data_IF_604933252954
#
_entry.id   IF_604933252954
#
_cell.length_a   1.000
_cell.length_b   1.000
_cell.length_c   1.000
_cell.angle_alpha   90.00
_cell.angle_beta   90.00
_cell.angle_gamma   90.00
#
_symmetry.space_group_name_H-M   'P 1'
#
loop_
_entity.id
_entity.type
_entity.pdbx_description
1 polymer ?
#
# COMPACT_ATOMS: atom_id res chain seq x y z
N UNK A 1 -14.22 3.43 11.14
CA UNK A 1 -13.96 3.56 13.03
C UNK A 1 -15.19 4.56 13.19
N UNK A 2 -16.48 3.72 13.41
CA UNK A 2 -17.74 4.16 13.77
C UNK A 2 -17.31 4.81 15.37
N UNK A 3 -17.80 5.78 15.87
CA UNK A 3 -17.50 6.61 17.24
C UNK A 3 -18.71 6.53 17.72
N UNK A 4 -18.59 4.93 18.86
CA UNK A 4 -19.47 4.63 19.90
C UNK A 4 -19.77 5.90 20.72
N UNK A 5 -20.80 6.47 21.52
CA UNK A 5 -20.91 7.24 22.79
C UNK A 5 -20.18 7.05 23.69
N UNK A 6 -19.04 7.78 23.86
CA UNK A 6 -18.55 8.20 25.45
C UNK A 6 -19.13 8.13 26.50
N UNK A 7 -19.24 6.87 26.86
CA UNK A 7 -19.78 6.87 28.58
C UNK A 7 -19.27 7.60 29.69
N UNK A 8 -19.17 8.69 29.73
CA UNK A 8 -18.35 9.51 31.05
C UNK A 8 -19.05 8.56 32.69
N UNK A 9 -17.96 7.65 33.00
CA UNK A 9 -18.10 7.20 34.16
C UNK A 9 -17.00 8.45 35.35
N UNK A 10 -18.41 9.46 35.33
CA UNK A 10 -17.82 10.31 36.62
C UNK A 10 -17.03 9.26 37.80
N UNK A 11 -15.91 9.96 38.09
CA UNK A 11 -15.57 9.26 39.56
C UNK A 11 -16.26 9.94 40.50
N UNK A 12 -16.81 9.16 40.98
CA UNK A 12 -18.07 10.20 42.17
C UNK A 12 -17.05 10.18 43.80
N UNK A 13 -17.30 11.64 44.26
CA UNK A 13 -16.84 11.65 45.57
C UNK A 13 -17.29 10.78 47.09
N UNK A 14 -16.39 10.76 47.66
CA UNK A 14 -16.17 9.89 49.07
C UNK A 14 -17.77 9.56 49.97
N UNK A 15 -18.95 9.95 50.04
CA UNK A 15 -19.57 9.06 50.57
C UNK A 15 -20.69 8.27 50.47
N UNK A 16 -20.07 6.96 48.92
CA UNK A 16 -20.53 5.75 48.14
C UNK A 16 -19.89 4.68 48.76
N UNK A 17 -19.58 4.16 50.42
CA UNK A 17 -19.09 2.91 50.74
C UNK A 17 -20.17 2.29 51.18
N UNK A 18 -21.65 2.23 50.77
CA UNK A 18 -21.97 1.41 51.49
C UNK A 18 -23.29 0.46 49.74
N UNK A 19 -23.09 1.54 49.26
CA UNK A 19 -23.94 1.00 47.74
C UNK A 19 -23.18 0.59 46.93
N UNK A 20 -22.01 0.61 46.59
CA UNK A 20 -21.37 0.14 46.27
C UNK A 20 -20.45 -1.71 45.87
N UNK A 21 -21.14 -1.73 47.48
CA UNK A 21 -21.12 -3.36 47.64
C UNK A 21 -22.03 -4.38 47.12
N UNK A 22 -23.24 -3.50 46.86
CA UNK A 22 -24.63 -4.30 46.35
C UNK A 22 -24.29 -4.64 44.48
N UNK A 23 -23.85 -3.50 44.09
CA UNK A 23 -23.73 -3.25 42.43
C UNK A 23 -22.30 -4.08 42.04
N UNK A 24 -21.49 -4.43 42.84
CA UNK A 24 -20.39 -5.47 42.49
C UNK A 24 -20.74 -6.61 42.87
N UNK A 25 -21.68 -6.98 43.51
CA UNK A 25 -22.34 -8.56 43.74
C UNK A 25 -22.76 -8.89 42.54
N UNK A 26 -23.72 -7.92 42.21
CA UNK A 26 -23.99 -8.54 40.58
C UNK A 26 -23.23 -8.87 39.63
N UNK A 27 -22.12 -8.05 39.41
CA UNK A 27 -21.03 -8.49 38.05
C UNK A 27 -20.35 -9.50 38.62
N UNK A 28 -20.33 -10.27 39.77
CA UNK A 28 -19.65 -11.24 39.99
C UNK A 28 -20.39 -12.45 39.54
N UNK A 29 -21.73 -12.53 39.08
CA UNK A 29 -22.49 -13.38 38.61
C UNK A 29 -22.42 -13.46 37.18
N UNK A 30 -21.75 -12.62 36.49
CA UNK A 30 -21.60 -12.71 34.86
C UNK A 30 -21.01 -13.75 34.33
N UNK A 31 -21.94 -14.80 33.63
CA UNK A 31 -21.59 -15.91 33.13
C UNK A 31 -20.15 -15.46 32.52
N UNK A 32 -18.68 -16.32 32.57
CA UNK A 32 -17.72 -15.97 31.60
C UNK A 32 -17.85 -15.90 30.10
N UNK A 33 -18.81 -16.47 29.36
CA UNK A 33 -18.84 -16.24 27.94
C UNK A 33 -19.68 -14.90 28.18
N UNK A 34 -20.32 -14.02 28.62
CA UNK A 34 -20.78 -12.69 28.42
C UNK A 34 -19.40 -11.82 28.50
N UNK A 35 -18.72 -12.12 29.13
CA UNK A 35 -17.23 -11.35 29.69
C UNK A 35 -15.95 -11.16 28.32
N UNK A 36 -16.57 -12.63 27.93
CA UNK A 36 -15.77 -12.75 27.07
C UNK A 36 -15.85 -11.98 25.63
N UNK A 37 -17.23 -12.13 25.32
CA UNK A 37 -18.03 -11.56 23.98
C UNK A 37 -17.95 -9.87 24.44
N UNK A 38 -17.79 -9.29 25.73
CA UNK A 38 -17.35 -7.98 26.02
C UNK A 38 -16.02 -7.72 25.36
N UNK A 39 -15.04 -8.49 25.87
CA UNK A 39 -13.68 -8.26 25.73
C UNK A 39 -13.62 -8.26 23.68
N UNK A 40 -14.14 -8.71 22.86
CA UNK A 40 -14.10 -8.91 21.59
C UNK A 40 -14.20 -7.48 21.25
N UNK A 41 -15.33 -6.74 22.03
CA UNK A 41 -15.21 -5.33 21.28
C UNK A 41 -14.17 -4.54 21.85
N UNK A 42 -13.51 -4.65 22.75
CA UNK A 42 -12.25 -3.93 23.00
C UNK A 42 -10.59 -3.90 22.91
N UNK A 43 -10.84 -2.89 22.50
CA UNK A 43 -9.13 -2.88 22.30
C UNK A 43 -8.25 -3.56 23.25
N UNK A 44 -6.83 -3.63 23.05
CA UNK A 44 -6.01 -4.42 24.11
C UNK A 44 -5.89 -3.33 25.40
N UNK A 45 -6.29 -1.88 25.02
CA UNK A 45 -5.99 -1.05 26.34
C UNK A 45 -6.61 -0.67 27.17
N UNK A 46 -8.41 -0.71 26.13
CA UNK A 46 -9.30 -0.87 27.08
C UNK A 46 -9.03 -2.49 27.95
N UNK A 47 -8.90 -3.46 27.39
CA UNK A 47 -9.01 -4.33 27.95
C UNK A 47 -8.19 -4.62 29.50
N UNK A 48 -6.98 -3.66 29.31
CA UNK A 48 -6.58 -3.50 30.56
C UNK A 48 -6.80 -2.94 31.16
N UNK A 49 -7.57 -1.80 30.87
CA UNK A 49 -8.67 -1.16 32.33
C UNK A 49 -9.88 -1.59 32.35
N UNK A 50 -10.32 -2.78 31.67
CA UNK A 50 -11.68 -3.71 32.18
C UNK A 50 -10.93 -4.83 33.32
N UNK A 51 -9.43 -5.51 32.67
CA UNK A 51 -8.90 -6.35 33.47
C UNK A 51 -8.53 -5.97 34.76
N UNK A 52 -8.82 -4.67 35.46
CA UNK A 52 -8.30 -4.27 36.83
C UNK A 52 -9.05 -3.90 37.52
N UNK A 53 -10.92 -5.12 37.15
CA UNK A 53 -11.81 -4.61 37.77
C UNK A 53 -11.88 -6.08 38.86
N UNK A 54 -11.70 -6.71 38.74
CA UNK A 54 -11.58 -7.87 39.69
C UNK A 54 -10.34 -9.14 39.38
N UNK A 55 -10.36 -10.28 39.96
CA UNK A 55 -9.12 -11.09 39.56
C UNK A 55 -9.77 -12.06 38.57
N UNK A 56 -11.49 -12.32 38.74
CA UNK A 56 -11.70 -13.17 37.46
C UNK A 56 -11.53 -12.47 36.41
N UNK A 57 -11.90 -11.38 35.76
CA UNK A 57 -11.84 -10.29 34.88
C UNK A 57 -10.47 -10.21 34.28
N UNK A 58 -9.39 -10.15 35.07
CA UNK A 58 -7.94 -10.43 34.82
C UNK A 58 -7.29 -11.47 34.13
N UNK A 59 -8.12 -12.52 35.09
CA UNK A 59 -8.01 -13.80 34.22
C UNK A 59 -8.58 -13.98 33.16
N UNK A 60 -9.68 -13.95 32.70
CA UNK A 60 -10.20 -13.87 31.56
C UNK A 60 -9.64 -13.22 30.50
N UNK A 61 -9.46 -11.73 30.77
CA UNK A 61 -8.23 -10.76 30.07
C UNK A 61 -7.62 -11.57 29.59
N UNK A 62 -6.33 -12.20 30.51
CA UNK A 62 -4.70 -12.38 29.95
C UNK A 62 -5.37 -14.43 28.86
N UNK A 63 -6.78 -14.79 29.05
CA UNK A 63 -7.26 -15.77 27.86
C UNK A 63 -7.36 -15.09 26.79
N UNK A 64 -7.83 -14.03 26.70
CA UNK A 64 -8.48 -13.86 25.55
C UNK A 64 -7.50 -13.39 24.36
N UNK A 65 -8.07 -13.89 23.22
CA UNK A 65 -7.64 -13.67 21.89
C UNK A 65 -7.01 -12.18 21.54
N UNK A 66 -7.57 -11.27 21.85
CA UNK A 66 -7.15 -9.63 21.70
C UNK A 66 -5.81 -9.83 22.91
N UNK A 67 -5.73 -10.10 24.76
CA UNK A 67 -4.58 -10.28 24.92
C UNK A 67 -2.97 -10.39 24.33
N UNK A 68 -3.42 -11.90 23.61
CA UNK A 68 -2.61 -13.06 23.90
C UNK A 68 -2.06 -12.94 21.73
N UNK A 69 -3.04 -12.71 21.43
CA UNK A 69 -2.32 -13.04 19.73
C UNK A 69 -1.59 -11.37 18.85
N UNK A 70 -2.49 -10.20 19.51
CA UNK A 70 -1.71 -9.40 18.63
C UNK A 70 -0.36 -8.58 19.77
N UNK A 71 1.03 -9.29 19.63
CA UNK A 71 1.78 -8.92 20.94
C UNK A 71 2.68 -7.68 19.35
N UNK A 72 2.77 -6.34 20.62
CA UNK A 72 3.98 -5.39 20.13
C UNK A 72 4.70 -5.26 21.18
N UNK A 73 5.90 -4.89 20.93
CA UNK A 73 7.17 -4.44 21.75
C UNK A 73 7.43 -3.17 20.93
N UNK A 74 7.19 -1.85 21.81
CA UNK A 74 7.89 -0.72 21.06
C UNK A 74 8.75 0.55 21.96
N UNK A 75 9.31 -0.61 23.41
CA UNK A 75 10.26 0.29 23.98
C UNK A 75 11.06 -0.85 25.03
N UNK A 76 12.23 -0.86 25.44
CA UNK A 76 13.36 -1.70 26.06
C UNK A 76 13.29 -1.16 27.33
N UNK A 77 12.01 -0.91 27.88
CA UNK A 77 12.07 -0.59 29.82
C UNK A 77 11.71 -1.89 29.98
N UNK A 78 11.79 -1.71 31.52
CA UNK A 78 11.28 -3.01 32.19
C UNK A 78 9.69 -3.22 31.82
N UNK A 79 8.75 -2.47 32.67
CA UNK A 79 7.70 -3.05 32.08
C UNK A 79 6.86 -3.28 31.28
N UNK A 80 7.76 -2.61 29.89
CA UNK A 80 7.30 -2.90 28.50
C UNK A 80 7.66 -4.28 28.05
N UNK A 81 8.93 -4.94 28.51
CA UNK A 81 9.58 -6.32 28.79
C UNK A 81 8.67 -7.05 29.29
N UNK A 82 8.06 -6.71 30.84
CA UNK A 82 7.78 -7.39 31.58
C UNK A 82 6.30 -7.72 31.23
N UNK A 83 5.05 -6.79 30.70
CA UNK A 83 4.23 -7.04 29.73
C UNK A 83 4.25 -7.54 28.53
N UNK A 84 5.48 -7.64 28.11
CA UNK A 84 5.70 -8.38 26.29
C UNK A 84 5.76 -9.87 26.75
N UNK A 85 6.34 -10.24 27.25
CA UNK A 85 6.69 -11.70 28.30
C UNK A 85 5.72 -12.36 28.93
N UNK A 86 4.83 -11.07 29.70
CA UNK A 86 3.47 -11.73 30.02
C UNK A 86 2.46 -11.72 29.20
N UNK A 87 2.32 -11.68 27.72
CA UNK A 87 1.29 -12.01 26.79
C UNK A 87 2.02 -13.31 26.08
N UNK A 88 2.98 -12.98 25.67
CA UNK A 88 3.59 -14.34 24.92
C UNK A 88 3.50 -15.13 26.38
N UNK A 89 3.60 -15.52 27.08
CA UNK A 89 3.17 -16.46 28.43
C UNK A 89 1.66 -17.08 28.24
N UNK A 90 0.49 -16.17 28.20
CA UNK A 90 -0.26 -16.33 28.44
C UNK A 90 -1.44 -17.36 27.73
N UNK A 91 -0.52 -17.87 27.00
CA UNK A 91 -0.73 -19.35 25.80
C UNK A 91 -0.16 -19.78 24.93
N UNK A 92 -0.20 -21.02 24.94
CA UNK A 92 0.30 -21.63 23.88
C UNK A 92 -0.15 -21.61 22.14
N UNK A 93 -1.02 -20.66 21.72
CA UNK A 93 -1.97 -20.50 20.90
C UNK A 93 -1.24 -19.28 19.66
N UNK A 94 -1.69 -19.31 18.58
CA UNK A 94 -0.93 -18.56 17.39
C UNK A 94 -0.85 -17.17 17.61
N UNK A 95 0.55 -16.38 17.48
CA UNK A 95 0.49 -14.91 17.90
C UNK A 95 1.01 -14.21 16.68
N UNK A 96 0.75 -13.14 16.66
CA UNK A 96 1.15 -12.12 15.92
C UNK A 96 1.86 -10.87 16.10
N UNK A 97 3.33 -11.39 16.14
CA UNK A 97 4.19 -10.40 17.03
C UNK A 97 4.72 -9.39 16.26
N UNK A 98 4.76 -8.06 16.83
CA UNK A 98 5.41 -6.75 16.40
C UNK A 98 6.53 -6.19 17.06
N UNK A 99 7.58 -6.06 16.70
CA UNK A 99 8.77 -5.67 17.54
C UNK A 99 9.17 -4.17 16.40
N UNK A 100 9.09 -2.71 17.48
CA UNK A 100 9.17 -1.62 16.51
C UNK A 100 10.00 -0.66 17.61
N UNK A 101 11.09 -1.04 17.28
CA UNK A 101 12.22 -0.60 18.13
C UNK A 101 13.02 1.11 17.38
N UNK A 102 12.29 2.28 17.14
CA UNK A 102 13.18 3.39 16.67
C UNK A 102 14.77 3.30 16.87
N UNK A 103 14.84 3.08 18.43
CA UNK A 103 16.14 2.72 18.51
C UNK A 103 16.49 1.84 20.07
N UNK A 104 17.71 1.34 19.57
CA UNK A 104 17.59 -0.16 20.72
C UNK A 104 19.36 0.61 21.88
N UNK A 105 19.16 0.87 22.85
CA UNK A 105 19.98 1.66 23.61
C UNK A 105 20.79 0.91 24.45
N UNK A 106 20.03 -0.95 24.71
CA UNK A 106 20.65 -1.59 25.19
C UNK A 106 20.84 -2.53 24.28
N UNK A 107 21.54 -3.19 23.60
CA UNK A 107 21.74 -4.58 22.94
C UNK A 107 21.93 -5.93 23.69
N UNK A 108 22.79 -5.50 24.67
CA UNK A 108 22.39 -7.28 25.75
C UNK A 108 21.02 -7.10 25.84
N UNK A 109 19.89 -6.31 26.28
CA UNK A 109 19.03 -6.69 26.74
C UNK A 109 17.81 -6.97 25.51
N UNK A 110 18.16 -5.93 24.56
CA UNK A 110 17.48 -7.24 23.30
C UNK A 110 17.76 -8.26 23.33
N UNK A 111 19.08 -8.70 22.61
CA UNK A 111 19.72 -9.75 22.85
C UNK A 111 18.41 -10.90 23.77
N UNK A 112 18.96 -11.01 24.79
CA UNK A 112 18.62 -11.71 25.83
C UNK A 112 17.17 -11.83 26.27
N UNK A 113 16.21 -10.90 26.27
CA UNK A 113 14.94 -10.86 26.25
C UNK A 113 14.15 -11.21 25.02
N UNK A 114 14.30 -10.17 24.14
CA UNK A 114 13.65 -9.93 22.94
C UNK A 114 14.31 -11.01 22.12
N UNK A 115 14.92 -11.57 21.47
CA UNK A 115 15.89 -12.21 20.75
C UNK A 115 15.55 -13.67 21.53
N UNK A 116 15.82 -14.17 22.64
CA UNK A 116 15.13 -15.09 23.39
C UNK A 116 13.77 -15.12 23.16
N UNK A 117 12.83 -14.43 23.75
CA UNK A 117 11.11 -14.50 23.37
C UNK A 117 11.03 -14.75 21.74
N UNK A 118 11.66 -14.44 20.78
CA UNK A 118 11.40 -14.25 19.45
C UNK A 118 11.62 -16.27 19.47
N UNK A 119 12.77 -16.19 19.55
CA UNK A 119 13.28 -18.16 19.17
C UNK A 119 12.22 -19.06 19.82
N UNK A 120 11.86 -18.85 21.47
CA UNK A 120 10.91 -19.35 21.68
C UNK A 120 9.36 -19.67 21.49
N UNK A 121 9.06 -18.65 20.52
CA UNK A 121 7.99 -18.66 20.14
C UNK A 121 7.61 -19.23 18.72
N UNK A 122 9.17 -18.89 18.15
CA UNK A 122 9.14 -19.15 16.49
C UNK A 122 7.79 -19.96 15.83
N UNK A 123 7.42 -21.44 16.35
CA UNK A 123 6.58 -22.19 16.01
C UNK A 123 5.53 -21.69 16.01
N UNK A 124 4.39 -20.65 16.73
CA UNK A 124 3.67 -20.18 16.62
C UNK A 124 3.36 -18.71 16.02
N UNK A 125 4.20 -18.34 15.73
CA UNK A 125 4.27 -16.73 15.38
C UNK A 125 3.57 -17.03 13.87
N UNK A 126 2.24 -16.25 13.32
CA UNK A 126 1.95 -16.20 12.23
C UNK A 126 2.28 -15.52 11.07
N UNK A 127 2.34 -13.80 11.65
CA UNK A 127 2.52 -12.55 11.71
C UNK A 127 4.17 -11.77 12.20
N UNK A 128 5.08 -11.98 11.61
CA UNK A 128 6.51 -11.69 12.38
C UNK A 128 7.13 -10.30 12.13
N UNK A 129 6.51 -9.02 12.21
CA UNK A 129 7.55 -7.86 12.08
C UNK A 129 7.94 -7.07 12.48
N UNK A 130 9.55 -6.65 11.89
CA UNK A 130 10.49 -6.40 13.00
C UNK A 130 11.24 -4.93 12.39
N UNK A 131 10.47 -3.90 13.11
CA UNK A 131 11.32 -2.73 12.54
C UNK A 131 12.35 -2.10 13.72
N UNK A 132 13.70 -2.29 13.58
CA UNK A 132 14.60 -2.24 14.72
C UNK A 132 16.00 -1.82 13.73
N UNK A 133 16.78 -0.85 14.54
CA UNK A 133 17.89 -0.17 13.52
C UNK A 133 18.65 -1.35 13.01
N UNK A 134 20.29 -0.97 11.94
CA UNK A 134 20.43 -2.22 11.60
C UNK A 134 21.75 -2.64 12.28
N UNK A 135 21.86 -1.99 13.30
CA UNK A 135 23.18 -2.30 15.16
C UNK A 135 22.52 -3.16 15.52
N UNK A 136 21.17 -4.10 15.58
CA UNK A 136 21.03 -5.50 16.28
C UNK A 136 21.08 -6.44 15.02
N UNK A 137 21.07 -6.25 13.47
CA UNK A 137 20.67 -7.38 13.03
C UNK A 137 21.66 -8.64 13.49
N UNK A 138 23.04 -8.11 13.81
CA UNK A 138 23.56 -9.91 14.28
C UNK A 138 23.03 -10.47 15.40
N UNK A 139 22.08 -9.92 15.92
CA UNK A 139 20.95 -10.18 17.39
C UNK A 139 19.99 -11.19 16.96
N UNK A 140 19.38 -10.42 15.75
CA UNK A 140 18.00 -10.35 15.26
C UNK A 140 17.79 -11.66 14.56
N UNK A 141 18.84 -11.82 13.31
CA UNK A 141 18.62 -12.40 12.03
C UNK A 141 19.02 -13.93 13.21
N UNK A 142 20.27 -13.77 13.90
CA UNK A 142 20.28 -15.40 13.96
C UNK A 142 19.01 -15.70 15.05
N UNK A 143 18.45 -14.95 15.47
CA UNK A 143 16.83 -15.38 16.19
C UNK A 143 15.99 -16.20 15.61
N UNK A 144 15.66 -15.64 14.07
CA UNK A 144 15.23 -16.87 13.04
C UNK A 144 15.26 -17.84 12.51
N UNK A 145 16.68 -18.46 13.42
CA UNK A 145 17.07 -19.73 13.26
C UNK A 145 16.09 -20.83 13.69
N UNK A 146 14.86 -20.78 14.05
CA UNK A 146 13.93 -21.41 14.74
C UNK A 146 12.54 -21.93 13.56
N UNK A 147 12.55 -23.24 13.53
CA UNK A 147 11.68 -23.43 12.70
C UNK A 147 9.88 -22.71 12.55
N UNK A 148 9.47 -22.19 11.97
CA UNK A 148 8.51 -21.44 11.71
C UNK A 148 7.13 -22.06 11.19
N UNK A 149 6.41 -23.15 11.21
CA UNK A 149 5.53 -23.62 10.74
C UNK A 149 4.14 -23.18 10.75
N UNK A 150 3.98 -22.15 10.89
CA UNK A 150 2.60 -21.44 11.43
C UNK A 150 3.08 -19.98 10.63
N UNK A 151 3.82 -19.42 10.37
CA UNK A 151 4.32 -18.39 9.70
C UNK A 151 3.62 -18.16 8.07
N UNK A 152 3.09 -17.41 7.99
CA UNK A 152 2.46 -16.52 7.12
C UNK A 152 3.12 -15.22 6.69
N UNK A 153 3.05 -14.52 6.98
CA UNK A 153 3.72 -13.27 6.52
C UNK A 153 4.80 -12.73 7.67
N UNK A 154 6.05 -12.54 6.65
CA UNK A 154 7.72 -12.00 7.07
C UNK A 154 7.73 -10.76 6.92
N UNK A 155 7.85 -9.57 7.75
CA UNK A 155 8.27 -8.41 7.31
C UNK A 155 9.56 -7.70 8.12
N UNK A 156 10.47 -7.35 8.02
CA UNK A 156 11.80 -7.02 8.24
C UNK A 156 12.26 -6.24 7.66
N UNK A 157 12.39 -4.68 8.78
CA UNK A 157 12.58 -3.64 8.22
C UNK A 157 13.90 -3.00 9.20
N UNK A 158 15.25 -2.81 8.38
CA UNK A 158 16.08 -2.01 9.61
C UNK A 158 16.23 -0.19 8.81
N UNK A 159 16.44 0.11 9.83
CA UNK A 159 16.26 1.50 9.71
C UNK A 159 15.68 2.35 9.18
N UNK A 160 13.82 2.38 8.88
CA UNK A 160 12.80 2.58 8.33
C UNK A 160 12.85 3.90 8.16
N UNK A 161 13.18 4.75 9.46
CA UNK A 161 13.64 6.40 9.74
C UNK A 161 15.01 6.93 9.02
N UNK A 162 15.71 6.15 8.98
CA UNK A 162 17.33 6.69 8.70
C UNK A 162 17.22 6.53 6.63
N UNK A 163 17.50 7.59 6.31
CA UNK A 163 17.32 7.67 4.69
C UNK A 163 19.30 7.57 4.23
N UNK A 164 20.15 7.41 5.24
CA UNK A 164 21.68 7.16 4.88
C UNK A 164 21.47 5.54 4.82
N UNK A 165 20.38 4.71 4.43
CA UNK A 165 20.47 3.62 4.33
C UNK A 165 21.85 2.53 4.72
N UNK A 166 21.77 2.02 5.78
CA UNK A 166 22.76 1.05 6.02
C UNK A 166 22.20 0.01 5.99
N UNK A 167 22.76 -1.50 5.21
CA UNK A 167 22.77 -2.95 5.05
C UNK A 167 22.41 -3.66 6.09
N UNK A 168 21.74 -4.56 6.40
CA UNK A 168 21.80 -5.42 7.00
C UNK A 168 22.93 -6.51 6.53
N UNK A 169 23.52 -7.33 7.94
CA UNK A 169 24.16 -8.34 7.08
C UNK A 169 23.33 -9.38 6.62
N UNK A 170 23.82 -10.08 5.37
CA UNK A 170 22.75 -11.39 4.59
C UNK A 170 21.80 -12.24 5.43
N UNK A 171 20.72 -12.36 5.10
CA UNK A 171 19.54 -13.57 5.22
C UNK A 171 20.33 -14.74 5.26
N UNK A 172 20.20 -15.61 6.55
CA UNK A 172 20.73 -16.82 6.68
C UNK A 172 20.32 -17.73 5.17
N UNK A 173 20.79 -18.42 4.44
CA UNK A 173 20.03 -19.26 3.74
C UNK A 173 19.01 -20.10 4.40
N UNK A 174 19.05 -20.95 5.70
CA UNK A 174 18.70 -21.56 6.60
C UNK A 174 17.94 -20.85 7.35
N UNK A 175 17.52 -19.70 7.33
CA UNK A 175 16.26 -19.05 8.00
C UNK A 175 15.62 -19.63 7.70
N UNK A 176 14.46 -20.24 9.20
CA UNK A 176 13.59 -21.25 9.92
C UNK A 176 13.76 -22.19 9.88
N UNK A 177 15.28 -22.65 9.95
CA UNK A 177 15.63 -23.79 9.32
C UNK A 177 15.73 -24.64 7.88
N UNK A 178 14.87 -23.86 7.11
CA UNK A 178 14.07 -23.77 5.74
C UNK A 178 12.84 -24.17 5.80
N UNK A 179 11.99 -24.55 7.05
CA UNK A 179 10.99 -24.59 7.55
C UNK A 179 9.87 -23.90 7.59
N UNK A 180 9.15 -23.20 6.81
CA UNK A 180 8.05 -22.11 6.65
C UNK A 180 6.96 -22.14 5.75
N UNK A 181 6.41 -23.31 5.61
CA UNK A 181 5.42 -24.21 4.75
C UNK A 181 4.00 -23.28 4.30
N UNK A 182 4.23 -22.48 5.47
CA UNK A 182 2.43 -21.46 5.28
C UNK A 182 3.24 -19.99 4.80
N UNK A 183 4.53 -19.62 4.81
CA UNK A 183 4.85 -18.38 4.50
C UNK A 183 4.92 -18.24 2.57
N UNK A 184 3.77 -16.71 2.54
CA UNK A 184 3.08 -16.35 1.51
C UNK A 184 3.41 -15.35 0.99
N UNK A 185 4.00 -13.91 2.26
CA UNK A 185 4.05 -12.95 2.21
C UNK A 185 5.31 -12.71 2.77
N UNK A 186 6.29 -11.45 2.47
CA UNK A 186 7.67 -11.13 2.62
C UNK A 186 7.84 -9.62 2.36
N UNK A 187 8.11 -9.26 3.39
CA UNK A 187 8.95 -7.73 3.08
C UNK A 187 9.96 -7.42 3.54
N UNK A 188 10.63 -6.94 2.52
CA UNK A 188 12.42 -6.60 3.03
C UNK A 188 13.06 -5.18 2.67
N UNK A 189 13.22 -4.36 4.24
CA UNK A 189 13.62 -3.08 3.90
C UNK A 189 15.30 -3.29 4.02
N UNK A 190 16.02 -2.89 3.59
CA UNK A 190 17.15 -2.64 3.76
C UNK A 190 17.91 -4.22 4.29
N UNK A 191 17.45 -4.90 3.92
CA UNK A 191 17.67 -6.50 4.45
C UNK A 191 18.96 -6.69 3.12
N UNK A 192 20.14 -7.27 3.29
CA UNK A 192 20.96 -8.07 2.59
C UNK A 192 20.43 -9.29 2.24
N UNK A 193 20.27 -9.59 0.66
CA UNK A 193 19.91 -11.09 0.59
C UNK A 193 21.09 -12.08 0.14
N UNK A 194 20.68 -13.20 0.38
CA UNK A 194 22.12 -14.29 0.40
C UNK A 194 22.25 -14.53 -1.13
N UNK A 195 23.66 -15.36 -1.85
CA UNK A 195 22.96 -15.33 -3.48
C UNK A 195 22.40 -16.50 -3.54
N UNK A 196 21.74 -17.21 -2.75
CA UNK A 196 20.85 -18.27 -2.99
C UNK A 196 19.59 -17.96 -1.86
N UNK A 197 18.37 -17.73 -2.00
CA UNK A 197 17.37 -17.98 -1.28
C UNK A 197 17.01 -18.60 -0.59
N UNK A 198 16.59 -18.42 0.44
CA UNK A 198 16.25 -19.44 1.64
C UNK A 198 15.31 -20.56 1.10
N UNK A 199 15.20 -22.06 0.98
CA UNK A 199 14.38 -22.73 0.72
C UNK A 199 12.82 -21.64 1.62
N UNK A 200 13.06 -21.62 2.70
CA UNK A 200 12.06 -21.07 3.19
C UNK A 200 10.57 -20.40 2.57
N UNK A 201 11.28 -19.73 1.44
CA UNK A 201 10.80 -18.24 0.88
C UNK A 201 10.12 -19.39 -0.23
N UNK A 202 10.53 -20.58 -0.81
CA UNK A 202 9.84 -21.27 -2.27
C UNK A 202 8.48 -20.57 -2.20
N UNK A 203 7.94 -21.20 -1.06
CA UNK A 203 6.46 -20.79 -1.64
C UNK A 203 5.36 -19.32 -1.02
N UNK A 204 6.47 -18.37 -1.70
CA UNK A 204 5.76 -16.96 -1.31
C UNK A 204 5.43 -16.63 -2.90
N UNK A 205 4.19 -16.00 -2.65
CA UNK A 205 2.89 -14.79 -3.81
C UNK A 205 2.93 -13.67 -3.82
N UNK A 206 3.78 -13.22 -2.43
CA UNK A 206 3.67 -11.53 -2.93
C UNK A 206 5.35 -11.47 -2.22
N UNK A 207 5.85 -10.35 -2.73
CA UNK A 207 7.20 -9.95 -1.95
C UNK A 207 7.27 -8.46 -2.09
N UNK A 208 7.60 -7.80 -1.34
CA UNK A 208 8.09 -6.85 -1.48
C UNK A 208 9.80 -6.47 -0.88
N UNK A 209 10.64 -5.27 -1.75
CA UNK A 209 11.58 -5.36 -1.43
C UNK A 209 12.33 -3.97 -1.63
N UNK A 210 12.84 -3.33 -0.60
CA UNK A 210 13.53 -2.28 -0.48
C UNK A 210 14.47 -1.90 0.04
N UNK A 211 15.28 -0.80 -0.54
CA UNK A 211 16.11 -0.02 -0.12
C UNK A 211 16.58 1.27 -0.22
N UNK A 212 17.24 1.68 0.44
CA UNK A 212 17.28 3.06 0.72
C UNK A 212 19.40 3.43 0.82
N UNK A 213 19.98 2.38 0.45
CA UNK A 213 21.53 1.74 0.39
C UNK A 213 21.88 1.26 -1.50
N UNK A 214 23.00 1.60 -2.18
CA UNK A 214 23.65 0.99 -3.42
C UNK A 214 23.30 -0.80 -3.18
N UNK A 215 22.52 -1.38 -3.63
CA UNK A 215 22.58 -3.07 -3.71
C UNK A 215 21.93 -3.30 -5.26
N UNK A 216 22.41 -4.90 -5.12
CA UNK A 216 22.39 -5.81 -6.25
C UNK A 216 20.44 -5.79 -6.46
N UNK A 217 19.82 -5.74 -7.63
CA UNK A 217 18.70 -5.86 -7.92
C UNK A 217 17.83 -7.14 -7.94
N UNK A 218 16.93 -7.59 -6.76
CA UNK A 218 17.23 -9.12 -6.51
C UNK A 218 16.06 -9.94 -7.03
N UNK A 219 16.75 -9.85 -8.26
CA UNK A 219 16.65 -11.56 -9.23
C UNK A 219 16.35 -12.13 -8.67
N UNK A 220 17.08 -12.59 -7.57
CA UNK A 220 17.01 -14.25 -7.30
C UNK A 220 15.67 -14.45 -6.88
N UNK A 221 14.62 -13.36 -6.18
CA UNK A 221 13.59 -13.88 -6.01
C UNK A 221 12.38 -14.13 -6.79
N UNK A 222 12.25 -13.90 -7.85
CA UNK A 222 11.78 -13.94 -9.15
C UNK A 222 12.03 -15.87 -9.86
N UNK A 223 13.23 -16.00 -9.86
CA UNK A 223 14.03 -17.44 -9.91
C UNK A 223 13.74 -18.15 -8.73
N UNK A 224 13.71 -18.08 -7.67
CA UNK A 224 13.40 -19.06 -6.53
C UNK A 224 12.50 -19.31 -5.83
N UNK A 225 11.23 -18.54 -6.24
CA UNK A 225 9.75 -18.19 -5.82
C UNK A 225 9.05 -19.17 -6.72
N UNK A 226 8.66 -20.48 -7.43
CA UNK A 226 7.91 -20.40 -8.48
C UNK A 226 6.18 -19.92 -8.32
N UNK A 227 5.63 -19.62 -7.06
CA UNK A 227 4.31 -19.18 -7.15
C UNK A 227 4.58 -18.08 -6.77
N UNK A 228 5.45 -17.04 -7.12
CA UNK A 228 5.21 -15.53 -7.05
C UNK A 228 4.45 -14.63 -8.19
N UNK A 229 3.06 -14.25 -7.84
CA UNK A 229 2.64 -13.79 -8.10
C UNK A 229 2.69 -12.12 -7.88
N UNK A 230 2.85 -11.66 -7.26
CA UNK A 230 3.33 -9.61 -7.04
C UNK A 230 4.61 -9.50 -6.29
N UNK A 231 5.23 -8.82 -7.58
CA UNK A 231 6.68 -8.00 -6.69
C UNK A 231 7.11 -6.96 -7.18
N UNK A 232 7.04 -5.95 -5.72
CA UNK A 232 7.50 -4.83 -5.50
C UNK A 232 8.65 -4.76 -5.19
N UNK A 233 9.76 -3.70 -6.14
CA UNK A 233 10.74 -3.30 -5.63
C UNK A 233 10.65 -2.30 -6.02
N UNK A 234 11.00 -1.48 -4.38
CA UNK A 234 11.48 0.20 -4.55
C UNK A 234 12.72 0.78 -4.17
N UNK A 235 13.73 1.60 -4.79
CA UNK A 235 14.75 2.18 -4.13
C UNK A 235 14.80 3.61 -4.33
N UNK A 236 15.64 4.04 -3.14
CA UNK A 236 15.95 5.80 -3.09
C UNK A 236 17.13 5.94 -3.59
N UNK A 237 18.46 5.15 -3.55
CA UNK A 237 19.42 5.09 -4.47
C UNK A 237 19.39 4.33 -5.16
N UNK A 238 21.05 3.57 -6.10
CA UNK A 238 20.83 3.11 -7.20
C UNK A 238 20.51 1.37 -6.91
N UNK A 239 19.87 0.94 -7.05
CA UNK A 239 19.67 -0.83 -7.44
C UNK A 239 20.65 -1.23 -8.92
N UNK A 240 21.44 -1.96 -8.73
CA UNK A 240 22.29 -1.81 -9.89
C UNK A 240 21.96 -3.66 -10.62
N UNK A 241 21.37 -3.38 -11.34
CA UNK A 241 21.71 -5.23 -12.00
C UNK A 241 23.14 -5.80 -12.26
N UNK A 242 23.25 -6.96 -11.87
CA UNK A 242 24.69 -7.79 -11.73
C UNK A 242 24.36 -7.85 -13.15
N UNK A 243 25.62 -7.89 -13.56
CA UNK A 243 26.39 -8.35 -15.02
C UNK A 243 25.85 -9.99 -15.88
N UNK A 244 25.17 -9.59 -16.69
CA UNK A 244 25.56 -11.14 -17.41
C UNK A 244 24.44 -11.71 -17.01
N UNK A 245 23.23 -11.54 -16.09
CA UNK A 245 21.78 -12.10 -16.10
C UNK A 245 21.16 -12.29 -17.28
N UNK A 246 20.88 -13.93 -17.24
CA UNK A 246 19.95 -14.45 -18.12
C UNK A 246 18.28 -13.93 -17.96
N UNK A 247 17.57 -13.89 -19.15
CA UNK A 247 16.39 -13.88 -19.09
C UNK A 247 15.71 -14.60 -17.71
N UNK A 248 14.77 -14.14 -16.87
CA UNK A 248 14.03 -14.62 -16.60
C UNK A 248 12.81 -14.97 -16.60
N UNK A 249 11.95 -15.91 -17.08
CA UNK A 249 11.09 -16.25 -17.16
C UNK A 249 9.52 -16.53 -16.10
N UNK A 250 8.88 -15.41 -15.74
CA UNK A 250 8.01 -16.05 -14.71
C UNK A 250 7.05 -16.57 -14.66
N UNK A 251 6.42 -17.43 -15.46
CA UNK A 251 5.10 -17.51 -15.75
C UNK A 251 3.42 -17.13 -14.73
N UNK A 252 3.97 -16.93 -13.47
CA UNK A 252 3.01 -16.36 -12.54
C UNK A 252 2.95 -15.08 -12.32
N UNK A 253 3.83 -14.19 -12.71
CA UNK A 253 4.03 -13.26 -12.02
C UNK A 253 3.23 -12.14 -12.85
N UNK A 254 1.64 -11.47 -11.94
CA UNK A 254 1.05 -11.05 -12.63
C UNK A 254 1.31 -9.38 -12.58
N UNK A 255 1.82 -9.22 -11.50
CA UNK A 255 2.67 -7.90 -10.97
C UNK A 255 3.56 -7.52 -10.90
N UNK A 256 4.47 -6.62 -11.15
CA UNK A 256 5.60 -5.99 -11.17
C UNK A 256 5.50 -4.77 -10.80
N UNK A 257 6.05 -3.62 -9.65
CA UNK A 257 6.19 -2.61 -9.11
C UNK A 257 7.89 -2.31 -9.11
N UNK A 258 8.29 -1.89 -9.87
CA UNK A 258 10.23 -0.78 -9.88
C UNK A 258 10.41 0.10 -9.74
N UNK A 259 10.06 0.66 -8.69
CA UNK A 259 10.11 2.37 -8.22
C UNK A 259 10.98 2.80 -7.40
N UNK A 260 12.64 2.70 -8.56
CA UNK A 260 13.54 3.32 -8.51
C UNK A 260 14.01 4.61 -8.31
N UNK A 261 15.31 4.94 -7.92
CA UNK A 261 15.44 6.71 -7.93
C UNK A 261 15.89 6.97 -9.23
N UNK A 262 16.92 6.15 -9.95
CA UNK A 262 17.05 5.84 -11.49
C UNK A 262 16.77 4.56 -11.84
N UNK A 263 16.29 4.73 -13.48
CA UNK A 263 16.30 3.63 -14.27
C UNK A 263 17.07 2.58 -14.72
N UNK A 264 16.52 1.37 -14.82
CA UNK A 264 16.85 0.55 -15.23
C UNK A 264 15.98 -0.53 -16.08
N UNK A 265 15.93 -0.17 -17.50
CA UNK A 265 15.15 -0.59 -18.91
C UNK A 265 15.45 -2.17 -19.11
N UNK A 266 16.61 -2.80 -18.63
CA UNK A 266 17.42 -3.61 -18.50
C UNK A 266 16.33 -4.61 -17.46
N UNK A 267 15.99 -4.18 -16.46
CA UNK A 267 15.14 -4.98 -15.47
C UNK A 267 14.01 -5.65 -16.14
N UNK A 268 13.41 -4.55 -16.79
CA UNK A 268 11.99 -5.00 -17.68
C UNK A 268 12.13 -6.11 -18.57
N UNK A 269 13.28 -6.38 -19.47
CA UNK A 269 13.47 -7.27 -20.10
C UNK A 269 14.30 -8.29 -19.57
N UNK A 270 14.98 -8.04 -18.42
CA UNK A 270 15.07 -9.05 -17.89
C UNK A 270 14.28 -10.05 -17.24
N UNK A 271 13.31 -9.82 -16.65
CA UNK A 271 11.79 -10.62 -16.24
C UNK A 271 11.09 -10.70 -17.05
N UNK A 272 11.17 -10.73 -18.62
CA UNK A 272 9.99 -10.64 -19.73
C UNK A 272 9.02 -9.80 -19.26
N UNK A 273 9.25 -9.05 -18.34
CA UNK A 273 7.83 -7.85 -18.11
C UNK A 273 6.80 -8.22 -19.14
N UNK A 274 6.96 -8.36 -20.56
CA UNK A 274 5.87 -8.41 -21.82
C UNK A 274 4.77 -9.59 -21.56
N UNK A 275 5.01 -10.54 -20.52
CA UNK A 275 3.71 -11.08 -20.19
C UNK A 275 3.27 -10.80 -18.89
N UNK A 276 3.77 -9.85 -18.31
CA UNK A 276 2.75 -9.57 -16.70
C UNK A 276 1.87 -8.27 -17.06
N UNK A 277 0.63 -8.74 -16.56
CA UNK A 277 -0.35 -8.22 -16.32
C UNK A 277 -0.44 -6.65 -15.94
N UNK A 278 0.55 -6.55 -14.77
CA UNK A 278 0.46 -5.11 -14.40
C UNK A 278 1.96 -4.83 -13.96
N UNK A 279 2.64 -3.73 -14.95
CA UNK A 279 3.74 -3.40 -14.74
C UNK A 279 3.47 -1.93 -14.14
N UNK A 280 4.48 -1.23 -13.17
CA UNK A 280 4.53 -0.35 -12.51
C UNK A 280 5.96 -0.05 -12.62
N UNK A 281 6.66 0.88 -12.97
CA UNK A 281 7.63 2.01 -13.31
C UNK A 281 7.46 3.41 -12.52
N UNK A 282 8.87 3.57 -11.69
CA UNK A 282 8.86 5.19 -11.28
C UNK A 282 9.24 6.23 -12.67
N UNK A 283 8.61 7.52 -12.78
CA UNK A 283 8.71 8.05 -13.27
C UNK A 283 10.12 8.62 -13.81
N UNK A 284 11.10 8.71 -12.81
CA UNK A 284 11.90 9.35 -12.81
C UNK A 284 13.00 7.82 -13.36
N UNK A 285 12.67 6.87 -13.73
CA UNK A 285 13.52 6.46 -14.32
C UNK A 285 14.41 6.34 -15.47
N UNK A 286 13.51 7.44 -16.42
CA UNK A 286 14.30 8.02 -17.70
C UNK A 286 14.21 7.28 -18.83
N UNK A 287 13.15 6.01 -18.75
CA UNK A 287 12.66 5.35 -19.25
C UNK A 287 11.43 5.88 -20.22
N UNK A 288 12.37 6.62 -21.26
CA UNK A 288 10.73 6.90 -22.63
C UNK A 288 10.58 5.84 -23.59
N UNK A 289 10.79 4.59 -22.77
CA UNK A 289 11.48 3.49 -23.66
C UNK A 289 9.94 3.05 -24.29
N UNK A 290 9.81 3.52 -25.93
CA UNK A 290 8.92 2.92 -26.62
C UNK A 290 8.46 1.58 -26.30
N UNK A 291 9.69 0.42 -25.91
CA UNK A 291 9.55 -0.33 -25.36
C UNK A 291 8.78 -1.05 -24.49
N UNK A 292 7.81 -0.41 -23.75
CA UNK A 292 7.78 -0.29 -22.27
C UNK A 292 6.12 -0.60 -22.58
N UNK A 293 5.71 0.58 -23.77
CA UNK A 293 4.18 0.92 -23.98
C UNK A 293 3.54 -0.56 -25.49
N UNK A 294 4.75 -0.88 -25.79
CA UNK A 294 4.36 -1.45 -27.10
C UNK A 294 3.59 -3.16 -26.70
N UNK A 295 3.98 -3.40 -25.47
CA UNK A 295 3.15 -4.53 -25.09
C UNK A 295 1.75 -4.50 -24.55
N UNK A 296 1.02 -3.02 -24.77
CA UNK A 296 -0.25 -2.38 -24.42
C UNK A 296 -0.85 -2.45 -26.05
N UNK A 297 -1.15 -3.44 -26.61
CA UNK A 297 -1.91 -3.54 -28.20
C UNK A 297 -3.28 -2.37 -28.20
N UNK A 298 -3.85 -2.56 -29.49
CA UNK A 298 -4.92 -2.09 -29.62
C UNK A 298 -5.48 -0.62 -28.67
N UNK A 299 -6.83 -0.39 -28.56
CA UNK A 299 -7.33 0.76 -27.84
C UNK A 299 -6.96 0.97 -26.29
N UNK A 300 -6.65 2.05 -25.99
CA UNK A 300 -6.37 2.41 -24.88
C UNK A 300 -6.86 3.03 -23.84
N UNK A 301 -6.99 2.83 -22.44
CA UNK A 301 -7.91 3.65 -21.71
C UNK A 301 -6.41 4.49 -20.83
N UNK A 302 -6.00 6.05 -20.90
CA UNK A 302 -5.30 6.65 -20.15
C UNK A 302 -6.20 7.12 -18.74
N UNK A 303 -5.35 6.93 -17.76
CA UNK A 303 -5.49 7.28 -16.47
C UNK A 303 -4.27 8.49 -16.17
N UNK A 304 -5.20 9.61 -15.42
CA UNK A 304 -3.99 10.68 -14.90
C UNK A 304 -4.04 10.80 -13.06
N UNK A 305 -3.83 9.90 -12.03
CA UNK A 305 -4.77 10.59 -11.08
C UNK A 305 -3.66 10.65 -9.86
N UNK A 306 -3.77 11.18 -8.50
CA UNK A 306 -2.96 11.56 -7.64
C UNK A 306 -3.70 11.02 -5.94
N UNK A 307 -3.13 10.42 -5.63
CA UNK A 307 -3.39 9.44 -4.71
C UNK A 307 -2.26 9.18 -3.34
N UNK A 308 -2.48 8.99 -1.82
CA UNK A 308 -1.38 9.49 -0.68
C UNK A 308 -0.27 8.86 -1.36
N UNK A 309 0.23 7.56 -1.97
CA UNK A 309 1.13 7.05 -2.30
C UNK A 309 1.97 7.96 -3.67
N UNK A 310 1.21 8.96 -4.22
CA UNK A 310 1.61 9.61 -5.57
C UNK A 310 0.80 9.67 -6.70
N UNK A 311 1.65 10.57 -7.48
CA UNK A 311 1.00 10.59 -9.23
C UNK A 311 1.26 9.46 -9.40
N UNK A 312 0.09 8.96 -10.43
CA UNK A 312 0.31 8.11 -11.66
C UNK A 312 -0.38 8.53 -12.51
N UNK A 313 0.27 7.47 -13.78
CA UNK A 313 0.24 7.86 -15.10
C UNK A 313 -0.25 6.58 -15.39
N UNK A 314 -1.69 6.22 -16.22
CA UNK A 314 -1.95 4.31 -16.02
C UNK A 314 -1.96 4.51 -17.21
N UNK A 315 -2.00 3.34 -18.49
CA UNK A 315 -2.23 3.38 -19.60
C UNK A 315 -2.63 2.01 -19.95
N UNK A 316 -4.27 1.61 -19.81
CA UNK A 316 -4.82 0.26 -20.04
C UNK A 316 -5.19 -0.25 -21.12
N UNK A 317 -4.84 -1.36 -21.39
CA UNK A 317 -5.51 -1.83 -22.76
C UNK A 317 -7.12 -2.55 -22.52
N UNK A 318 -8.03 -1.76 -22.81
CA UNK A 318 -9.22 -2.18 -22.62
C UNK A 318 -9.47 -3.70 -23.53
N UNK A 319 -9.64 -4.68 -24.12
CA UNK A 319 -9.22 -5.99 -24.24
C UNK A 319 -9.07 -6.69 -23.44
N UNK A 320 -7.57 -7.15 -23.34
CA UNK A 320 -6.70 -7.56 -22.83
C UNK A 320 -6.28 -7.55 -21.27
N UNK A 321 -7.12 -6.35 -20.78
CA UNK A 321 -6.45 -5.55 -19.48
C UNK A 321 -5.22 -5.47 -19.02
N UNK A 322 -4.78 -5.27 -20.18
CA UNK A 322 -2.47 -5.42 -19.64
C UNK A 322 -3.34 -3.80 -18.97
N UNK A 323 -2.11 -3.53 -18.17
CA UNK A 323 -1.80 -2.10 -17.38
C UNK A 323 -0.32 -1.88 -17.28
N UNK A 324 -0.21 -0.62 -17.44
CA UNK A 324 1.30 -0.23 -17.58
C UNK A 324 1.26 1.27 -17.20
N UNK A 325 2.17 1.16 -16.11
CA UNK A 325 1.72 2.31 -14.85
C UNK A 325 3.26 3.17 -14.56
N UNK A 326 3.16 4.17 -14.50
CA UNK A 326 4.42 5.27 -14.34
C UNK A 326 4.10 5.99 -12.89
N UNK A 327 4.54 6.25 -11.99
CA UNK A 327 4.41 6.44 -10.72
C UNK A 327 5.09 7.45 -10.12
N UNK A 328 4.81 9.24 -10.25
CA UNK A 328 5.90 9.89 -9.49
C UNK A 328 5.89 10.00 -8.06
N UNK A 329 6.55 10.84 -7.76
CA UNK A 329 6.37 11.69 -6.38
C UNK A 329 4.99 12.47 -6.45
N UNK A 330 4.27 12.37 -4.76
CA UNK A 330 3.31 13.18 -4.61
C UNK A 330 3.42 14.65 -5.07
N UNK A 331 4.58 15.29 -4.33
CA UNK A 331 4.71 16.30 -4.76
C UNK A 331 5.06 16.63 -6.55
N UNK A 332 4.88 16.04 -7.14
CA UNK A 332 5.37 16.00 -8.46
C UNK A 332 4.25 16.55 -9.41
N UNK A 333 4.79 18.09 -9.94
CA UNK A 333 4.16 19.28 -10.66
C UNK A 333 3.00 18.30 -12.01
N UNK A 334 2.17 18.18 -12.00
CA UNK A 334 1.33 17.33 -13.28
C UNK A 334 1.98 17.63 -14.39
N UNK A 335 2.50 19.00 -14.89
CA UNK A 335 3.13 19.42 -15.78
C UNK A 335 4.57 19.40 -15.80
N UNK A 336 5.07 18.53 -14.96
CA UNK A 336 7.02 18.17 -15.08
C UNK A 336 6.83 17.52 -15.78
N UNK A 337 8.56 17.52 -16.27
CA UNK A 337 9.26 17.16 -17.33
C UNK A 337 8.77 15.97 -17.31
N UNK A 338 8.97 15.12 -16.41
CA UNK A 338 8.70 13.69 -16.47
C UNK A 338 7.40 12.90 -16.96
N UNK A 339 6.75 13.88 -16.16
CA UNK A 339 5.20 13.31 -16.67
C UNK A 339 4.78 13.63 -18.05
N UNK A 340 5.20 15.15 -18.62
CA UNK A 340 5.14 15.42 -20.36
C UNK A 340 5.73 14.40 -20.78
N UNK A 341 7.37 14.05 -20.40
CA UNK A 341 8.23 12.94 -21.38
C UNK A 341 7.17 11.87 -21.57
N UNK A 342 6.75 11.31 -20.78
CA UNK A 342 5.60 10.07 -21.01
C UNK A 342 4.26 10.57 -22.15
N UNK A 343 3.74 11.79 -21.75
CA UNK A 343 2.31 12.00 -22.52
C UNK A 343 2.80 12.88 -24.08
N UNK A 344 3.88 12.61 -23.98
CA UNK A 344 4.21 13.33 -25.31
C UNK A 344 4.90 12.48 -26.86
N UNK A 345 4.06 10.82 -25.60
CA UNK A 345 4.23 9.54 -26.73
C UNK A 345 3.12 9.78 -27.79
N UNK A 346 3.50 10.03 -29.01
CA UNK A 346 2.36 10.44 -30.16
C UNK A 346 1.52 8.98 -30.54
N UNK A 347 2.53 8.11 -30.54
CA UNK A 347 2.16 6.58 -30.75
C UNK A 347 0.81 6.03 -29.73
N UNK A 348 0.93 6.47 -28.61
CA UNK A 348 0.70 6.06 -27.51
C UNK A 348 -0.64 7.01 -27.46
N UNK A 349 -0.89 8.40 -27.95
CA UNK A 349 -1.74 9.42 -27.96
C UNK A 349 -2.56 9.04 -28.62
N UNK A 350 -2.34 8.38 -29.76
CA UNK A 350 -3.08 8.33 -30.82
C UNK A 350 -4.26 6.90 -30.75
N UNK A 351 -3.79 6.31 -29.60
CA UNK A 351 -4.57 5.06 -29.25
C UNK A 351 -5.75 5.15 -28.21
N UNK A 352 -5.21 6.63 -27.51
CA UNK A 352 -5.86 6.71 -26.64
C UNK A 352 -7.84 6.98 -26.36
N UNK A 353 -8.65 5.95 -26.23
CA UNK A 353 -10.12 5.96 -26.76
C UNK A 353 -10.73 6.67 -25.12
N UNK A 354 -9.83 6.51 -24.08
CA UNK A 354 -10.60 7.05 -22.89
C UNK A 354 -9.35 7.95 -22.28
N UNK A 355 -9.83 9.01 -21.71
CA UNK A 355 -8.62 9.67 -21.24
C UNK A 355 -9.63 10.01 -19.61
N UNK A 356 -9.03 9.82 -18.32
CA UNK A 356 -9.73 9.91 -17.10
C UNK A 356 -8.54 10.97 -16.25
N UNK A 357 -8.66 11.93 -15.67
CA UNK A 357 -8.27 12.90 -14.98
C UNK A 357 -8.87 13.62 -13.87
N UNK A 358 -8.42 14.19 -12.99
CA UNK A 358 -9.16 15.26 -11.73
C UNK A 358 -8.79 16.19 -11.98
N UNK A 359 -9.74 17.29 -11.04
CA UNK A 359 -9.62 18.74 -11.45
C UNK A 359 -8.05 19.23 -10.60
N UNK A 360 -7.80 18.35 -9.62
CA UNK A 360 -6.27 19.14 -9.34
C UNK A 360 -5.19 18.70 -10.70
N UNK A 361 -5.29 18.06 -11.36
CA UNK A 361 -4.23 17.58 -12.56
C UNK A 361 -5.05 17.74 -13.87
N UNK A 362 -5.60 19.09 -13.92
CA UNK A 362 -6.07 19.89 -15.11
C UNK A 362 -4.77 20.26 -16.38
N UNK A 363 -3.79 20.96 -15.24
CA UNK A 363 -2.60 21.80 -16.21
C UNK A 363 -1.97 20.22 -16.88
N UNK A 364 -2.49 18.61 -16.91
CA UNK A 364 -1.88 18.56 -17.34
C UNK A 364 -2.19 18.20 -18.88
N UNK A 365 -3.50 18.59 -18.98
CA UNK A 365 -4.22 18.90 -20.62
C UNK A 365 -3.56 20.05 -21.48
N UNK A 366 -2.59 20.46 -20.60
CA UNK A 366 -1.63 21.65 -21.89
C UNK A 366 -0.48 21.24 -21.87
N UNK A 367 -0.05 19.83 -21.98
CA UNK A 367 0.77 18.96 -22.61
C UNK A 367 0.56 17.90 -23.56
N UNK A 368 -0.98 17.87 -23.31
CA UNK A 368 -1.88 16.91 -24.34
C UNK A 368 -2.01 17.74 -25.54
N UNK A 369 -1.44 17.82 -26.84
CA UNK A 369 -1.71 18.93 -27.53
C UNK A 369 -2.93 18.35 -28.50
N UNK A 370 -3.14 16.72 -28.37
CA UNK A 370 -4.25 16.18 -29.68
C UNK A 370 -4.33 14.97 -28.89
N UNK A 371 -5.97 14.31 -29.07
CA UNK A 371 -6.33 13.18 -28.92
C UNK A 371 -7.22 12.87 -29.83
N UNK A 372 -6.46 12.43 -30.99
CA UNK A 372 -7.30 12.19 -32.10
C UNK A 372 -8.43 11.12 -32.10
N UNK A 373 -8.11 9.93 -31.48
CA UNK A 373 -8.56 8.58 -31.09
C UNK A 373 -9.89 8.93 -29.97
N UNK A 374 -9.60 10.03 -28.86
CA UNK A 374 -10.17 9.90 -27.66
C UNK A 374 -12.15 10.09 -28.10
N UNK A 375 -12.67 9.58 -27.46
CA UNK A 375 -14.21 9.57 -27.51
C UNK A 375 -14.80 9.74 -25.83
N UNK A 376 -13.95 9.39 -24.85
CA UNK A 376 -14.74 9.44 -23.71
C UNK A 376 -13.72 10.27 -22.73
N UNK A 377 -13.60 11.42 -22.16
CA UNK A 377 -13.17 12.47 -21.16
C UNK A 377 -13.57 12.54 -19.94
N UNK A 378 -13.13 11.45 -18.34
CA UNK A 378 -13.85 11.69 -17.63
C UNK A 378 -12.82 12.64 -16.52
N UNK A 379 -13.46 13.34 -15.42
CA UNK A 379 -12.69 14.87 -14.88
C UNK A 379 -13.65 14.09 -13.86
N UNK A 380 -12.63 13.64 -12.47
CA UNK A 380 -13.10 13.62 -11.16
C UNK A 380 -13.01 14.79 -10.24
N UNK A 381 -13.57 15.73 -9.66
CA UNK A 381 -13.78 16.48 -8.75
C UNK A 381 -13.21 16.13 -7.76
N UNK A 382 -12.24 16.92 -7.17
CA UNK A 382 -11.26 16.61 -6.24
C UNK A 382 -11.88 18.03 -5.21
N UNK A 383 -11.75 17.91 -4.15
CA UNK A 383 -12.38 18.83 -2.56
C UNK A 383 -11.88 19.95 -2.95
N UNK A 384 -12.16 21.19 -3.08
CA UNK A 384 -12.15 22.31 -3.40
C UNK A 384 -11.23 22.78 -4.43
N UNK A 385 -10.88 22.33 -5.61
CA UNK A 385 -10.63 22.19 -6.82
C UNK A 385 -12.07 22.51 -7.59
N UNK A 386 -12.25 23.58 -8.35
CA UNK A 386 -12.80 23.92 -9.60
C UNK A 386 -12.46 23.55 -10.76
N UNK A 387 -13.78 22.99 -11.67
CA UNK A 387 -13.06 22.84 -12.93
C UNK A 387 -12.40 24.32 -13.99
N UNK A 388 -11.05 23.86 -14.20
CA UNK A 388 -10.09 24.88 -14.40
C UNK A 388 -9.87 24.87 -16.47
N UNK A 389 -10.04 25.65 -16.69
CA UNK A 389 -9.59 25.96 -17.96
C UNK A 389 -8.14 26.23 -18.35
N UNK A 390 -7.73 24.70 -19.37
CA UNK A 390 -6.47 24.57 -19.67
C UNK A 390 -6.22 25.76 -20.18
N UNK A 391 -4.71 25.98 -20.01
CA UNK A 391 -4.34 27.49 -20.63
C UNK A 391 -3.38 27.37 -22.28
N UNK A 392 -3.70 26.09 -22.95
CA UNK A 392 -3.64 25.48 -23.87
C UNK A 392 -4.68 24.54 -24.28
N UNK A 393 -5.31 24.76 -25.38
CA UNK A 393 -6.61 24.06 -26.08
C UNK A 393 -6.07 22.71 -26.54
N UNK A 394 -7.23 21.55 -26.50
CA UNK A 394 -6.70 20.41 -26.81
C UNK A 394 -7.51 20.00 -27.61
N UNK A 395 -7.13 19.12 -28.99
CA UNK A 395 -7.60 18.68 -29.97
C UNK A 395 -8.59 17.30 -29.46
N UNK A 396 -9.89 17.13 -30.04
CA UNK A 396 -10.48 15.85 -29.37
C UNK A 396 -12.16 15.48 -30.61
N UNK A 397 -11.03 15.44 -31.56
CA UNK A 397 -12.02 15.36 -33.19
C UNK A 397 -12.84 13.97 -32.67
N UNK A 398 -12.96 13.22 -31.60
CA UNK A 398 -13.66 11.77 -31.66
C UNK A 398 -14.20 12.12 -30.08
N UNK A 399 -14.22 13.19 -29.71
CA UNK A 399 -14.69 12.93 -28.33
C UNK A 399 -16.49 13.06 -28.78
N UNK A 400 -17.16 11.93 -28.23
CA UNK A 400 -18.61 11.99 -27.83
C UNK A 400 -19.34 11.88 -26.61
N UNK A 401 -18.36 11.61 -25.56
CA UNK A 401 -18.72 12.00 -24.06
C UNK A 401 -17.84 12.36 -22.80
N UNK A 402 -18.30 13.19 -21.96
CA UNK A 402 -17.87 14.12 -20.99
C UNK A 402 -18.24 13.80 -19.99
N UNK A 403 -17.65 13.02 -19.04
CA UNK A 403 -18.23 12.29 -17.84
C UNK A 403 -17.43 12.63 -16.49
N UNK A 404 -18.18 13.75 -15.61
CA UNK A 404 -18.01 14.07 -14.59
C UNK A 404 -18.22 13.65 -13.27
N UNK A 405 -17.57 13.08 -12.44
CA UNK A 405 -17.68 12.66 -11.31
C UNK A 405 -16.95 13.13 -10.14
N UNK A 406 -17.78 12.74 -8.61
CA UNK A 406 -17.10 13.61 -7.96
C UNK A 406 -18.58 13.25 -6.43
N UNK A 407 -17.70 12.59 -5.36
CA UNK A 407 -18.97 12.55 -4.45
C UNK A 407 -19.66 12.91 -3.33
N UNK A 408 -18.63 14.19 -3.44
CA UNK A 408 -19.29 15.36 -2.39
C UNK A 408 -19.04 16.80 -3.07
N UNK A 409 -19.47 17.08 -4.73
CA UNK A 409 -19.10 18.03 -5.60
C UNK A 409 -20.54 18.46 -5.56
N UNK A 410 -20.44 20.36 -5.88
CA UNK A 410 -21.34 21.14 -6.65
C UNK A 410 -20.25 21.57 -7.73
N UNK A 411 -21.09 21.31 -9.00
CA UNK A 411 -20.53 21.80 -10.30
C UNK A 411 -21.69 23.09 -11.04
N UNK A 412 -20.94 23.90 -11.49
CA UNK A 412 -21.69 24.94 -12.31
C UNK A 412 -21.88 24.16 -13.85
N UNK A 413 -22.69 24.34 -14.38
CA UNK A 413 -23.21 24.02 -16.03
C UNK A 413 -22.83 24.65 -16.92
N UNK A 414 -22.36 26.00 -16.52
CA UNK A 414 -21.75 27.34 -17.17
C UNK A 414 -20.12 27.03 -17.31
N UNK A 415 -19.58 26.52 -16.06
CA UNK A 415 -18.45 25.72 -15.55
C UNK A 415 -17.94 25.05 -16.51
N UNK A 416 -18.53 23.94 -17.02
CA UNK A 416 -18.25 22.61 -17.98
C UNK A 416 -18.55 23.31 -19.30
N UNK A 417 -19.54 24.40 -19.44
CA UNK A 417 -19.67 24.65 -20.71
C UNK A 417 -18.07 25.64 -21.53
N UNK A 418 -17.99 26.24 -20.52
CA UNK A 418 -16.86 26.70 -20.44
C UNK A 418 -15.35 26.58 -20.94
N UNK A 419 -15.31 25.63 -20.46
CA UNK A 419 -14.41 24.12 -20.03
C UNK A 419 -14.27 23.53 -21.71
N UNK A 420 -15.43 23.29 -22.18
CA UNK A 420 -15.41 22.58 -23.67
C UNK A 420 -15.25 23.85 -24.44
N UNK A 421 -15.89 24.89 -24.56
CA UNK A 421 -15.63 26.18 -25.32
C UNK A 421 -14.16 26.40 -25.62
N UNK A 422 -13.87 26.88 -24.24
CA UNK A 422 -12.27 27.22 -24.33
C UNK A 422 -11.11 26.53 -23.92
N UNK A 423 -11.97 24.92 -23.35
CA UNK A 423 -10.69 24.28 -23.45
C UNK A 423 -10.30 23.26 -24.09
N UNK A 424 -11.33 22.59 -24.77
CA UNK A 424 -11.06 21.60 -26.16
C UNK A 424 -10.88 22.47 -27.34
N UNK A 425 -10.32 21.78 -28.17
CA UNK A 425 -10.38 21.56 -29.79
C UNK A 425 -11.27 20.85 -30.71
N UNK A 426 -11.82 21.18 -31.80
CA UNK A 426 -12.35 20.31 -32.59
C UNK A 426 -13.61 19.09 -32.44
N UNK A 427 -13.93 19.42 -30.98
CA UNK A 427 -15.30 18.56 -30.28
C UNK A 427 -16.32 18.98 -31.78
N UNK A 428 -17.02 17.14 -31.50
CA UNK A 428 -18.05 16.91 -32.38
C UNK A 428 -19.36 17.73 -31.76
N UNK A 429 -20.06 17.97 -32.22
CA UNK A 429 -21.46 18.27 -31.70
C UNK A 429 -22.96 17.43 -32.08
N UNK A 430 -23.61 16.87 -31.49
CA UNK A 430 -23.67 17.12 -29.84
C UNK A 430 -22.67 16.78 -29.27
N UNK A 431 -21.83 17.16 -28.27
CA UNK A 431 -21.22 16.43 -26.88
C UNK A 431 -22.41 15.87 -25.92
N UNK A 432 -22.11 14.68 -25.42
CA UNK A 432 -22.63 14.20 -24.87
C UNK A 432 -22.52 14.26 -23.37
N UNK A 433 -22.70 14.89 -22.04
CA UNK A 433 -22.36 15.05 -20.89
C UNK A 433 -22.90 14.43 -19.79
N UNK A 434 -22.15 13.64 -18.71
CA UNK A 434 -22.83 12.57 -18.12
C UNK A 434 -22.01 13.05 -16.96
N UNK A 435 -22.77 13.27 -15.79
CA UNK A 435 -22.82 13.78 -14.34
C UNK A 435 -22.71 12.26 -13.35
N UNK A 436 -22.22 12.39 -12.63
CA UNK A 436 -22.55 10.63 -11.58
C UNK A 436 -23.87 11.22 -10.32
N UNK A 437 -24.03 10.26 -10.23
CA UNK A 437 -25.48 10.28 -9.54
C UNK A 437 -25.51 10.60 -8.15
N UNK A 438 -25.74 12.11 -8.03
CA UNK A 438 -26.27 12.58 -6.22
C UNK A 438 -24.85 13.63 -6.35
N UNK A 439 -24.79 14.35 -7.67
CA UNK A 439 -23.97 15.48 -7.48
C UNK A 439 -24.71 16.28 -7.72
N UNK A 440 -24.57 17.55 -7.39
CA UNK A 440 -25.67 18.79 -7.19
C UNK A 440 -25.09 19.96 -8.43
N UNK A 441 -25.58 19.52 -9.59
CA UNK A 441 -25.35 20.65 -10.59
C UNK A 441 -26.21 22.00 -11.00
N UNK A 442 -25.63 22.96 -10.86
CA UNK A 442 -26.22 24.38 -10.85
C UNK A 442 -26.26 25.12 -11.99
N UNK A 443 -27.49 25.50 -12.89
CA UNK A 443 -27.49 25.70 -13.84
C UNK A 443 -28.00 24.41 -15.11
N UNK A 444 -27.94 25.31 -16.76
CA UNK A 444 -28.26 24.33 -17.18
C UNK A 444 -27.21 24.27 -18.73
N UNK A 445 -26.83 23.35 -19.14
CA UNK A 445 -26.46 23.20 -19.91
C UNK A 445 -26.77 23.42 -21.36
N UNK A 446 -26.49 24.46 -22.48
CA UNK A 446 -26.92 24.25 -23.84
C UNK A 446 -27.37 23.30 -24.51
N UNK A 447 -28.58 22.79 -24.26
CA UNK A 447 -29.12 21.62 -24.65
C UNK A 447 -28.90 21.09 -26.54
N UNK A 448 -28.10 22.45 -27.09
CA UNK A 448 -27.69 22.01 -28.77
C UNK A 448 -26.76 21.76 -28.60
N UNK A 449 -25.77 21.89 -28.28
CA UNK A 449 -24.19 21.55 -28.93
C UNK A 449 -24.02 20.89 -27.09
N UNK A 450 -24.31 20.67 -25.53
CA UNK A 450 -23.87 20.04 -24.55
C UNK A 450 -25.34 19.25 -24.40
N UNK A 451 -25.24 17.89 -24.86
CA UNK A 451 -27.10 17.22 -24.05
C UNK A 451 -26.38 16.50 -23.08
N UNK A 452 -26.88 16.30 -22.05
CA UNK A 452 -27.18 15.85 -20.62
C UNK A 452 -27.45 14.59 -20.80
N UNK A 453 -26.78 13.72 -20.75
CA UNK A 453 -26.86 11.78 -20.72
C UNK A 453 -26.79 11.37 -19.49
N UNK A 454 -27.50 10.02 -19.47
CA UNK A 454 -28.10 9.21 -18.47
C UNK A 454 -26.93 9.36 -17.70
N UNK A 455 -27.35 9.73 -15.41
CA UNK A 455 -26.37 9.76 -14.89
C UNK A 455 -25.02 8.07 -14.70
N UNK A 456 -23.91 8.52 -14.64
CA UNK A 456 -23.20 7.51 -14.02
C UNK A 456 -23.13 6.85 -12.85
N UNK A 457 -24.05 5.53 -12.84
CA UNK A 457 -24.02 4.52 -11.58
C UNK A 457 -22.40 3.76 -11.32
N UNK A 458 -21.74 4.55 -10.78
CA UNK A 458 -20.50 3.96 -10.73
C UNK A 458 -20.29 3.14 -8.97
#
# INVERSE_FOLDING_TARGET
MRKWPVYNFVLLSQDQHRTNDLHLMLFLRIPSEIILLLYDQLSVSELLLASNTCSKWREHARRHPTFRRDIRLAALTTDALDFFHARLDAGSGVVNLHIDLAVVTHPARFRSAVCAAVRQNMRRIRLLEIDVPTAVDVDILPALQEQAPMLQALQIRFDRRCKLGVLSSALSPTIFQSHAPLLREVFLLNVRLPPRLPEAFRQIESSIFGSHSDQEFPLQIPSSCPNLERLFVYGMTGMHLPPGYPQIVTHRLRQLHVILGHGHPEILRTLAATHIMDVCIGMNSGLRDKHFLDDVCGPVQLELFLVESGLFLEYKERESGRLRRFRGQREMQPDAWQVRAHLENTFMLSRVQAFNTSTRLMSVLNVLQHLPECTTLGITLDAGHDLQIPSSTVAMSKLRRLEIIGDEGRIDAGAVTAFVEDGLADVPTPLYVAFQAGLDVTGSLDGTRLIASEPLYI
#
